data_IF_499567615244
#
_entry.id   IF_499567615244
#
_cell.length_a   1.000
_cell.length_b   1.000
_cell.length_c   1.000
_cell.angle_alpha   90.00
_cell.angle_beta   90.00
_cell.angle_gamma   90.00
#
_symmetry.space_group_name_H-M   'P 1'
#
loop_
_entity.id
_entity.type
_entity.pdbx_description
1 polymer ?
#
# COMPACT_ATOMS: atom_id res chain seq x y z
N UNK A 1 61.82 8.54 -26.84
CA UNK A 1 61.33 7.13 -27.30
C UNK A 1 61.83 5.96 -26.93
N UNK A 2 60.34 5.79 -26.20
CA UNK A 2 60.08 4.38 -26.13
C UNK A 2 60.41 3.39 -26.21
N UNK A 3 59.87 2.58 -25.29
CA UNK A 3 60.23 0.55 -25.26
C UNK A 3 61.23 0.24 -24.67
N UNK A 4 60.77 -0.40 -23.76
CA UNK A 4 59.44 -1.51 -23.19
C UNK A 4 59.93 -2.17 -22.17
N UNK A 5 58.89 -2.52 -21.45
CA UNK A 5 58.65 -3.67 -20.79
C UNK A 5 59.25 -4.42 -19.98
N UNK A 6 58.55 -5.07 -18.94
CA UNK A 6 58.56 -6.26 -18.01
C UNK A 6 60.33 -6.42 -18.06
N UNK A 7 60.19 -6.38 -16.28
CA UNK A 7 60.23 -7.74 -15.43
C UNK A 7 60.09 -7.14 -14.20
N UNK A 8 59.01 -7.17 -13.52
CA UNK A 8 58.49 -8.05 -13.42
C UNK A 8 58.93 -7.94 -11.49
N UNK A 9 57.95 -7.83 -10.72
CA UNK A 9 58.00 -8.59 -9.06
C UNK A 9 58.38 -7.69 -8.25
N UNK A 10 57.66 -6.84 -7.29
CA UNK A 10 57.94 -6.61 -5.94
C UNK A 10 57.37 -5.47 -4.93
N UNK A 11 56.45 -5.43 -4.94
CA UNK A 11 56.08 -4.35 -3.94
C UNK A 11 54.32 -4.20 -3.93
N UNK A 12 53.80 -5.58 -4.76
CA UNK A 12 52.12 -5.37 -3.64
C UNK A 12 52.47 -6.35 -2.65
N UNK A 13 52.74 -5.98 -1.40
CA UNK A 13 52.32 -5.99 -0.17
C UNK A 13 53.09 -4.82 1.29
N UNK A 14 52.13 -4.13 1.17
CA UNK A 14 51.87 -2.93 2.13
C UNK A 14 50.38 -2.23 2.64
N UNK A 15 49.33 -2.94 2.13
CA UNK A 15 48.10 -1.92 2.24
C UNK A 15 47.23 -3.15 2.21
N UNK A 16 47.59 -4.33 3.01
CA UNK A 16 47.05 -5.24 2.43
C UNK A 16 45.54 -5.71 3.71
N UNK A 17 45.28 -4.93 4.34
CA UNK A 17 43.73 -5.45 5.44
C UNK A 17 42.76 -4.13 5.43
N UNK A 18 43.38 -2.56 5.00
CA UNK A 18 42.77 -1.36 4.61
C UNK A 18 41.86 -1.29 3.67
N UNK A 19 42.24 -1.59 2.68
CA UNK A 19 41.53 -1.73 1.49
C UNK A 19 40.50 -2.71 0.98
N UNK A 20 41.11 -3.67 1.71
CA UNK A 20 39.88 -4.77 1.96
C UNK A 20 38.48 -4.44 3.16
N UNK A 21 38.99 -3.74 4.37
CA UNK A 21 37.53 -3.29 4.88
C UNK A 21 36.97 -2.02 4.34
N UNK A 22 38.05 -1.05 3.60
CA UNK A 22 36.82 -0.40 2.91
C UNK A 22 36.08 -0.40 1.74
N UNK A 23 36.57 -1.60 1.08
CA UNK A 23 35.89 -2.49 0.22
C UNK A 23 34.73 -3.30 0.82
N UNK A 24 34.92 -4.19 1.91
CA UNK A 24 34.15 -4.98 2.70
C UNK A 24 33.38 -3.85 3.41
N UNK A 25 33.10 -2.73 3.70
CA UNK A 25 32.48 -1.86 4.52
C UNK A 25 31.34 -0.88 3.23
N UNK A 26 31.86 -0.83 2.41
CA UNK A 26 31.58 -0.20 1.43
C UNK A 26 30.31 -1.58 0.57
N UNK A 27 30.64 -2.67 0.75
CA UNK A 27 29.69 -4.10 0.28
C UNK A 27 28.82 -3.86 1.34
N UNK A 28 28.95 -3.96 2.08
CA UNK A 28 28.52 -4.11 3.74
C UNK A 28 27.29 -2.23 3.31
N UNK A 29 27.78 -1.30 3.97
CA UNK A 29 26.91 -0.31 3.16
C UNK A 29 25.96 -0.01 1.81
N UNK A 30 26.73 -1.10 0.96
CA UNK A 30 25.86 -1.27 -0.61
C UNK A 30 24.56 -2.19 -0.88
N UNK A 31 24.71 -3.54 0.94
CA UNK A 31 23.63 -4.08 0.95
C UNK A 31 23.16 -3.30 1.52
N UNK A 32 23.56 -2.38 2.32
CA UNK A 32 22.29 -1.05 3.04
C UNK A 32 21.85 0.04 2.42
N UNK A 33 22.50 -0.18 0.86
CA UNK A 33 21.62 0.57 0.03
C UNK A 33 20.51 -0.12 0.17
N UNK A 34 19.32 0.91 1.00
CA UNK A 34 18.42 1.53 0.63
C UNK A 34 17.53 0.36 -0.29
N UNK A 35 16.90 -0.63 0.17
CA UNK A 35 15.29 -0.65 -0.22
C UNK A 35 14.34 0.50 -0.10
N UNK A 36 14.69 1.71 -0.49
CA UNK A 36 14.42 2.70 -1.37
C UNK A 36 13.81 1.74 -2.29
N UNK A 37 12.55 0.77 -2.14
CA UNK A 37 11.54 0.59 -2.29
C UNK A 37 10.92 2.01 -2.60
N UNK A 38 10.76 2.59 -4.06
CA UNK A 38 9.29 3.49 -4.23
C UNK A 38 8.44 2.20 -4.05
N UNK A 39 8.00 1.84 -3.47
CA UNK A 39 7.51 1.10 -3.16
C UNK A 39 6.02 1.20 -2.41
N UNK A 40 4.81 1.61 -3.38
CA UNK A 40 3.79 1.48 -3.19
C UNK A 40 2.52 2.39 -2.00
N UNK A 41 2.66 3.53 -2.43
CA UNK A 41 0.98 4.00 -1.53
C UNK A 41 0.10 3.38 -2.21
N UNK A 42 -0.22 2.75 -3.24
CA UNK A 42 -1.27 1.97 -4.09
C UNK A 42 -1.44 0.42 -3.19
N UNK A 43 -0.13 -0.28 -3.25
CA UNK A 43 0.09 -1.37 -2.66
C UNK A 43 -0.76 -1.17 -0.93
N UNK A 44 -0.14 -0.29 -0.02
CA UNK A 44 -0.50 0.27 0.97
C UNK A 44 -1.89 0.62 1.13
N UNK A 45 -2.59 1.50 0.32
CA UNK A 45 -4.06 1.65 0.10
C UNK A 45 -4.73 0.75 -0.06
N UNK A 46 -4.54 -0.41 -1.15
CA UNK A 46 -4.93 -1.49 -1.31
C UNK A 46 -5.48 -2.51 0.13
N UNK A 47 -4.14 -2.78 0.77
CA UNK A 47 -4.24 -3.52 2.17
C UNK A 47 -4.92 -2.32 3.24
N UNK A 48 -5.05 -1.37 2.88
CA UNK A 48 -5.56 -0.86 3.90
C UNK A 48 -7.23 -1.05 3.96
N UNK A 49 -7.41 -0.69 2.23
CA UNK A 49 -8.65 -0.77 2.46
C UNK A 49 -9.52 -2.18 2.44
N UNK A 50 -8.76 -3.39 2.28
CA UNK A 50 -9.59 -4.44 2.38
C UNK A 50 -9.80 -4.64 4.44
N UNK A 51 -8.51 -4.66 4.53
CA UNK A 51 -8.60 -4.65 5.91
C UNK A 51 -10.07 -3.93 6.58
N UNK A 52 -10.18 -2.66 6.75
CA UNK A 52 -11.22 -2.00 6.67
C UNK A 52 -12.47 -2.74 6.30
N UNK A 53 -12.80 -2.99 4.95
CA UNK A 53 -13.86 -4.11 4.44
C UNK A 53 -13.77 -5.03 5.37
N UNK A 54 -13.06 -5.99 5.76
CA UNK A 54 -13.09 -7.47 7.01
C UNK A 54 -13.63 -6.52 7.79
N UNK A 55 -13.34 -5.75 8.66
CA UNK A 55 -13.56 -5.15 9.69
C UNK A 55 -15.40 -4.75 9.85
N UNK A 56 -15.82 -4.00 8.76
CA UNK A 56 -17.07 -3.75 8.83
C UNK A 56 -17.93 -4.94 8.44
N UNK A 57 -17.31 -5.98 7.72
CA UNK A 57 -18.35 -7.37 7.61
C UNK A 57 -18.26 -8.21 8.55
N UNK A 58 -17.20 -8.15 9.96
CA UNK A 58 -17.02 -8.89 11.16
C UNK A 58 -18.24 -8.01 11.65
N UNK A 59 -18.02 -6.80 11.59
CA UNK A 59 -19.37 -6.29 13.13
C UNK A 59 -20.70 -6.32 12.73
N UNK A 60 -20.76 -6.41 10.64
CA UNK A 60 -22.43 -6.79 10.57
C UNK A 60 -23.08 -7.99 10.41
N UNK A 61 -21.55 -8.97 10.59
CA UNK A 61 -21.91 -10.92 10.52
C UNK A 61 -21.65 -11.05 12.24
N UNK A 62 -21.59 -10.08 12.85
CA UNK A 62 -21.67 -10.80 14.39
C UNK A 62 -23.43 -11.61 14.66
N UNK A 63 -23.03 -12.22 15.20
CA UNK A 63 -24.16 -13.82 15.33
C UNK A 63 -25.03 -13.14 16.54
N UNK A 64 -24.73 -12.70 17.53
CA UNK A 64 -25.70 -11.63 18.75
C UNK A 64 -26.13 -10.60 18.04
N UNK A 65 -27.54 -10.08 18.25
CA UNK A 65 -28.16 -9.43 17.61
C UNK A 65 -27.93 -7.79 18.26
N UNK A 66 -27.39 -7.96 19.75
CA UNK A 66 -27.24 -6.62 20.09
C UNK A 66 -26.09 -6.00 19.96
N UNK A 67 -24.67 -6.94 19.65
CA UNK A 67 -23.64 -6.52 19.62
C UNK A 67 -23.46 -6.20 18.03
N UNK A 68 -24.15 -6.63 17.25
CA UNK A 68 -24.18 -6.42 15.79
C UNK A 68 -23.83 -4.99 15.64
N UNK A 69 -23.02 -4.58 14.86
CA UNK A 69 -22.71 -3.32 14.15
C UNK A 69 -24.15 -2.75 13.43
N UNK A 70 -24.65 -1.23 13.87
CA UNK A 70 -26.01 -1.24 13.18
C UNK A 70 -27.34 -1.70 14.09
N UNK A 71 -27.25 -2.16 15.20
CA UNK A 71 -28.58 -3.11 16.13
C UNK A 71 -28.24 -2.57 17.94
N UNK A 72 -26.95 -1.73 18.18
CA UNK A 72 -26.69 -1.60 19.76
C UNK A 72 -27.33 -0.02 19.67
N UNK A 73 -27.30 0.89 20.55
CA UNK A 73 -27.52 2.16 21.00
C UNK A 73 -27.59 3.64 19.97
N UNK A 74 -26.67 3.60 18.98
CA UNK A 74 -25.90 3.93 17.85
C UNK A 74 -26.74 3.98 16.95
N UNK A 75 -27.25 2.41 16.42
CA UNK A 75 -27.69 1.73 15.47
C UNK A 75 -27.49 2.07 13.93
N UNK A 76 -28.00 2.92 13.03
CA UNK A 76 -27.41 2.79 11.75
C UNK A 76 -26.21 3.64 11.97
N UNK A 77 -25.97 4.91 12.67
CA UNK A 77 -25.31 6.03 12.79
C UNK A 77 -23.53 5.67 13.21
N UNK A 78 -23.60 4.43 13.94
CA UNK A 78 -21.99 3.27 13.97
C UNK A 78 -21.82 2.46 12.56
N UNK A 79 -22.59 2.45 11.36
CA UNK A 79 -22.68 1.83 10.46
C UNK A 79 -21.54 3.01 9.69
N UNK A 80 -22.51 4.09 9.00
CA UNK A 80 -22.13 5.50 8.78
C UNK A 80 -21.09 5.93 8.84
N UNK A 81 -20.35 6.34 10.61
CA UNK A 81 -18.75 6.45 10.96
C UNK A 81 -17.86 5.58 10.31
N UNK A 82 -18.21 4.37 9.89
CA UNK A 82 -17.17 3.19 9.92
C UNK A 82 -15.87 4.01 8.66
N UNK A 83 -15.05 3.26 9.28
CA UNK A 83 -13.81 3.76 8.11
C UNK A 83 -13.85 3.08 6.74
N UNK A 84 -14.78 2.17 6.48
CA UNK A 84 -14.66 1.93 4.59
C UNK A 84 -15.82 3.09 4.26
N UNK A 85 -16.77 3.40 4.70
CA UNK A 85 -17.32 4.67 4.10
C UNK A 85 -16.43 6.19 4.42
N UNK A 86 -15.52 6.01 4.85
CA UNK A 86 -14.76 7.44 5.13
C UNK A 86 -14.60 8.32 3.53
N UNK A 87 -14.98 9.72 3.31
CA UNK A 87 -15.32 9.95 2.36
C UNK A 87 -16.42 10.03 1.82
N UNK A 88 -17.15 9.57 2.59
CA UNK A 88 -19.24 9.75 1.70
C UNK A 88 -19.79 10.43 2.35
N UNK A 89 -20.35 11.70 1.95
CA UNK A 89 -21.25 12.38 2.43
C UNK A 89 -22.82 11.82 2.23
N UNK A 90 -23.54 11.18 3.63
CA UNK A 90 -24.44 10.61 3.82
C UNK A 90 -25.31 11.62 3.25
N UNK A 91 -26.03 12.61 3.52
CA UNK A 91 -26.70 13.91 3.21
C UNK A 91 -26.95 13.74 2.10
N UNK A 92 -25.23 14.70 1.17
CA UNK A 92 -25.68 14.17 -0.18
C UNK A 92 -26.23 13.42 -0.87
N UNK A 93 -25.60 11.46 -0.58
CA UNK A 93 -25.89 10.76 -1.24
C UNK A 93 -27.75 10.66 -0.77
N UNK A 94 -28.10 10.89 -0.07
CA UNK A 94 -29.10 11.13 0.68
C UNK A 94 -30.28 11.78 -0.52
N UNK A 95 -30.10 13.10 -0.65
CA UNK A 95 -30.45 14.01 -1.58
C UNK A 95 -30.42 13.64 -3.24
N UNK A 96 -29.07 12.61 -3.39
CA UNK A 96 -28.94 12.74 -4.47
C UNK A 96 -28.18 13.23 -5.28
N UNK A 97 -27.85 14.61 -4.39
CA UNK A 97 -26.83 15.45 -5.10
C UNK A 97 -25.24 15.47 -5.04
N UNK A 98 -24.93 15.86 -6.19
CA UNK A 98 -22.72 15.70 -6.25
C UNK A 98 -22.29 14.37 -6.63
N UNK A 99 -23.27 13.68 -6.18
CA UNK A 99 -22.55 11.93 -6.25
C UNK A 99 -22.93 11.26 -7.84
N UNK A 100 -22.11 11.17 -8.65
CA UNK A 100 -22.62 10.75 -9.69
C UNK A 100 -22.45 8.98 -9.52
N UNK A 101 -23.00 8.14 -9.50
CA UNK A 101 -23.18 6.66 -9.56
C UNK A 101 -21.36 5.93 -10.74
N UNK A 102 -21.13 5.47 -10.25
CA UNK A 102 -19.70 4.67 -10.62
C UNK A 102 -20.09 3.91 -11.97
N UNK A 103 -21.41 3.43 -12.10
CA UNK A 103 -22.13 2.89 -13.33
C UNK A 103 -23.31 3.25 -13.59
N UNK A 104 -23.65 3.39 -14.93
CA UNK A 104 -24.96 3.96 -15.44
C UNK A 104 -25.15 3.11 -16.90
N UNK A 105 -26.05 1.71 -16.06
CA UNK A 105 -26.62 0.64 -17.07
C UNK A 105 -26.71 1.50 -18.85
N UNK A 106 -26.66 0.82 -19.75
CA UNK A 106 -27.09 1.63 -21.29
C UNK A 106 -28.46 0.73 -21.34
N UNK A 107 -29.97 1.02 -20.62
CA UNK A 107 -30.95 1.51 -21.38
C UNK A 107 -30.81 0.86 -22.92
N UNK A 108 -31.53 -0.45 -23.34
CA UNK A 108 -31.49 -0.36 -24.77
C UNK A 108 -33.62 -0.19 -24.48
N UNK A 109 -33.39 0.69 -24.89
CA UNK A 109 -35.17 1.28 -25.06
C UNK A 109 -35.76 0.24 -26.44
N UNK A 110 -36.18 -1.04 -25.76
CA UNK A 110 -37.21 -2.32 -26.57
C UNK A 110 -36.59 -3.61 -25.81
N UNK A 111 -38.48 -3.97 -25.45
CA UNK A 111 -38.74 -5.04 -24.84
C UNK A 111 -38.44 -5.22 -23.70
N UNK A 112 -39.88 -4.73 -23.32
CA UNK A 112 -40.91 -5.28 -22.04
C UNK A 112 -41.91 -4.91 -22.78
N UNK A 113 -42.35 -6.08 -23.64
CA UNK A 113 -43.66 -6.60 -24.03
C UNK A 113 -44.40 -7.54 -23.03
#
# INVERSE_FOLDING_TARGET
KKACIAVHQGAYLKYGWGVIGVLWACWLTFVSLRVSLPRCSHLFVFAFCILDTCRLLKGLLLKDPEDRLGAGSLGMSAVKIHRFFRGVDWDKLEKKEGISPPFKPRVVEGELD
#
